data_IF_744260488007
#
_entry.id   IF_744260488007
#
_cell.length_a   1.000
_cell.length_b   1.000
_cell.length_c   1.000
_cell.angle_alpha   90.00
_cell.angle_beta   90.00
_cell.angle_gamma   90.00
#
_symmetry.space_group_name_H-M   'P 1'
#
loop_
_entity.id
_entity.type
_entity.pdbx_description
1 polymer ?
#
# COMPACT_ATOMS: atom_id res chain seq x y z
N UNK A 1 -20.27 -6.32 11.73
CA UNK A 1 -21.60 -7.03 13.03
C UNK A 1 -21.13 -8.93 12.55
N UNK A 2 -21.89 -9.33 13.65
CA UNK A 2 -21.79 -11.08 14.23
C UNK A 2 -22.64 -11.56 12.67
N UNK A 3 -23.61 -10.86 12.55
CA UNK A 3 -24.67 -11.81 11.24
C UNK A 3 -23.56 -11.28 9.73
N UNK A 4 -23.45 -10.60 10.02
CA UNK A 4 -22.84 -10.41 8.50
C UNK A 4 -21.21 -10.84 8.43
N UNK A 5 -21.00 -11.30 9.38
CA UNK A 5 -19.88 -12.43 9.26
C UNK A 5 -19.77 -13.76 8.86
N UNK A 6 -20.88 -14.24 9.80
CA UNK A 6 -22.13 -15.56 9.77
C UNK A 6 -22.00 -15.56 8.24
N UNK A 7 -23.20 -14.51 7.46
CA UNK A 7 -23.33 -14.30 6.10
C UNK A 7 -22.47 -14.82 5.40
N UNK A 8 -21.22 -13.94 5.33
CA UNK A 8 -19.80 -14.55 4.67
C UNK A 8 -19.17 -15.47 4.39
N UNK A 9 -18.92 -16.23 5.80
CA UNK A 9 -18.46 -17.41 5.90
C UNK A 9 -19.19 -18.41 5.38
N UNK A 10 -21.01 -18.63 5.52
CA UNK A 10 -21.63 -19.09 4.76
C UNK A 10 -21.10 -18.90 3.11
N UNK A 11 -21.17 -17.92 2.57
CA UNK A 11 -21.22 -18.09 1.28
C UNK A 11 -19.96 -18.81 0.92
N UNK A 12 -19.13 -17.86 1.21
CA UNK A 12 -17.73 -19.10 1.16
C UNK A 12 -17.61 -20.63 1.42
N UNK A 13 -18.24 -20.89 2.74
CA UNK A 13 -18.14 -23.01 2.57
C UNK A 13 -19.50 -23.27 1.20
N UNK A 14 -20.46 -22.18 0.69
CA UNK A 14 -20.92 -22.92 -0.32
C UNK A 14 -20.03 -22.70 -1.21
N UNK A 15 -19.45 -21.66 -1.62
CA UNK A 15 -18.84 -21.51 -3.20
C UNK A 15 -17.53 -22.47 -3.38
N UNK A 16 -16.85 -23.01 -2.19
CA UNK A 16 -16.24 -23.82 -2.02
C UNK A 16 -16.39 -25.57 -1.24
N UNK A 17 -17.73 -25.49 -1.83
CA UNK A 17 -18.23 -26.67 -1.28
C UNK A 17 -18.11 -27.44 -0.08
N UNK A 18 -17.56 -26.82 1.04
CA UNK A 18 -17.75 -27.15 2.26
C UNK A 18 -18.93 -26.82 3.20
N UNK A 19 -20.06 -26.75 3.09
CA UNK A 19 -21.23 -26.88 3.51
C UNK A 19 -22.28 -27.99 2.99
N UNK A 20 -22.45 -28.65 3.56
CA UNK A 20 -23.18 -29.97 2.92
C UNK A 20 -24.21 -30.30 4.25
N UNK A 21 -25.68 -30.70 4.12
CA UNK A 21 -26.37 -30.68 5.12
C UNK A 21 -26.03 -30.19 6.33
N UNK A 22 -25.79 -28.37 6.65
CA UNK A 22 -25.59 -27.27 7.53
C UNK A 22 -24.76 -28.15 8.69
N UNK A 23 -23.87 -28.89 7.82
CA UNK A 23 -22.47 -29.29 8.49
C UNK A 23 -21.24 -28.70 7.90
N UNK A 24 -20.04 -28.33 8.17
CA UNK A 24 -18.95 -28.38 7.52
C UNK A 24 -18.00 -29.31 7.06
N UNK A 25 -18.04 -29.45 5.94
CA UNK A 25 -17.29 -30.71 5.57
C UNK A 25 -15.65 -29.74 4.56
N UNK A 26 -14.87 -31.29 5.07
CA UNK A 26 -13.38 -30.79 4.91
C UNK A 26 -13.26 -30.91 3.19
N UNK A 27 -12.07 -29.40 2.75
CA UNK A 27 -12.19 -28.96 0.94
C UNK A 27 -11.38 -29.86 0.62
N UNK A 28 -11.35 -30.61 -0.09
CA UNK A 28 -10.70 -31.45 -1.31
C UNK A 28 -9.73 -30.27 -1.64
N UNK A 29 -10.27 -29.35 -2.47
CA UNK A 29 -9.21 -28.40 -2.89
C UNK A 29 -9.97 -26.76 -2.46
N UNK A 30 -9.19 -25.64 -2.19
CA UNK A 30 -9.60 -24.43 -1.99
C UNK A 30 -8.11 -23.76 -1.65
N UNK A 31 -8.91 -22.75 -2.31
CA UNK A 31 -7.48 -21.30 -2.82
C UNK A 31 -7.08 -20.84 -1.72
N UNK A 32 -5.50 -19.98 -1.29
CA UNK A 32 -5.05 -19.15 -0.82
C UNK A 32 -5.61 -18.27 -0.09
N UNK A 33 -6.36 -17.54 -0.71
CA UNK A 33 -7.40 -16.41 -0.71
C UNK A 33 -8.48 -16.89 0.12
N UNK A 34 -9.38 -17.80 -0.30
CA UNK A 34 -10.36 -18.24 0.54
C UNK A 34 -10.16 -18.99 2.13
N UNK A 35 -8.78 -19.69 1.99
CA UNK A 35 -8.37 -19.84 3.40
C UNK A 35 -7.94 -19.04 4.36
N UNK A 36 -7.51 -17.78 3.64
CA UNK A 36 -7.00 -16.87 4.70
C UNK A 36 -8.53 -16.18 5.11
N UNK A 37 -9.57 -15.40 3.70
CA UNK A 37 -10.48 -14.63 4.41
C UNK A 37 -11.46 -15.81 5.57
N UNK A 38 -12.08 -17.05 5.85
CA UNK A 38 -12.11 -17.89 6.62
C UNK A 38 -11.15 -17.87 7.42
N UNK A 39 -9.76 -17.91 7.51
CA UNK A 39 -9.30 -17.55 9.19
C UNK A 39 -9.64 -16.40 9.69
N UNK A 40 -9.53 -15.16 8.83
CA UNK A 40 -9.85 -13.63 8.90
C UNK A 40 -11.14 -13.82 9.79
N UNK A 41 -12.32 -14.43 9.33
CA UNK A 41 -13.67 -14.24 10.05
C UNK A 41 -13.61 -15.42 11.61
N UNK A 42 -12.53 -16.36 11.47
CA UNK A 42 -12.01 -16.92 12.70
C UNK A 42 -11.65 -16.06 13.40
N UNK A 43 -10.42 -15.18 13.14
CA UNK A 43 -9.91 -14.36 13.93
C UNK A 43 -10.71 -12.93 14.62
N UNK A 44 -11.80 -12.14 13.59
CA UNK A 44 -12.39 -11.42 14.00
C UNK A 44 -12.89 -11.59 15.08
N UNK A 45 -14.19 -13.34 15.22
CA UNK A 45 -14.85 -13.82 16.48
C UNK A 45 -14.13 -14.17 17.53
N UNK A 46 -12.94 -14.83 17.41
CA UNK A 46 -11.82 -14.49 18.75
C UNK A 46 -11.81 -13.24 19.02
N UNK A 47 -11.17 -12.19 18.56
CA UNK A 47 -10.90 -11.23 19.49
C UNK A 47 -11.84 -10.49 19.77
N UNK A 48 -13.27 -10.24 18.60
CA UNK A 48 -14.10 -9.57 18.90
C UNK A 48 -15.59 -10.13 20.15
N UNK A 49 -15.67 -11.32 20.12
CA UNK A 49 -16.57 -12.18 20.23
C UNK A 49 -16.59 -13.30 20.80
N UNK A 50 -17.16 -14.28 20.74
CA UNK A 50 -17.35 -16.07 21.06
C UNK A 50 -17.09 -16.86 19.65
N UNK A 51 -16.53 -17.57 19.85
CA UNK A 51 -16.20 -18.76 18.86
C UNK A 51 -17.24 -19.17 18.44
N UNK A 52 -18.33 -19.52 19.40
CA UNK A 52 -19.60 -20.14 19.86
C UNK A 52 -20.50 -19.05 18.68
N UNK A 53 -20.49 -18.03 18.80
CA UNK A 53 -21.38 -17.17 17.90
C UNK A 53 -21.19 -17.57 16.22
N UNK A 54 -19.90 -18.18 16.03
CA UNK A 54 -20.18 -18.49 14.57
C UNK A 54 -20.88 -19.68 13.90
N UNK A 55 -21.74 -19.74 12.75
CA UNK A 55 -22.54 -20.79 12.56
C UNK A 55 -21.82 -21.94 11.96
N UNK A 56 -22.37 -23.08 12.51
CA UNK A 56 -22.36 -24.48 11.72
C UNK A 56 -20.62 -24.79 12.12
N UNK A 57 -20.23 -24.17 13.29
CA UNK A 57 -18.38 -24.71 13.97
C UNK A 57 -19.87 -25.82 15.35
N UNK A 58 -18.72 -26.46 15.90
CA UNK A 58 -18.62 -27.00 17.00
C UNK A 58 -18.69 -26.31 18.11
N UNK A 59 -19.68 -26.47 19.22
CA UNK A 59 -19.45 -25.27 20.22
C UNK A 59 -18.16 -25.49 21.44
N UNK A 60 -17.49 -26.46 21.15
CA UNK A 60 -16.19 -26.67 21.60
C UNK A 60 -15.24 -26.32 21.07
N UNK A 61 -15.43 -25.58 19.41
CA UNK A 61 -14.44 -25.42 18.59
C UNK A 61 -13.24 -24.75 19.22
N UNK A 62 -11.95 -24.71 18.72
CA UNK A 62 -11.14 -23.89 19.15
C UNK A 62 -10.12 -24.06 18.04
N UNK A 63 -9.17 -22.78 17.81
CA UNK A 63 -8.56 -22.62 16.35
C UNK A 63 -7.50 -23.64 16.55
N UNK A 64 -7.21 -24.54 17.25
CA UNK A 64 -6.26 -25.35 16.71
C UNK A 64 -6.97 -26.87 16.13
N UNK A 65 -8.33 -26.51 16.45
CA UNK A 65 -8.84 -27.40 15.58
C UNK A 65 -9.70 -27.13 13.70
N UNK A 66 -8.77 -26.19 13.72
CA UNK A 66 -8.69 -25.39 11.96
C UNK A 66 -8.85 -26.54 11.19
N UNK A 67 -7.49 -27.37 11.35
CA UNK A 67 -7.37 -28.73 10.25
C UNK A 67 -8.33 -29.63 10.47
N UNK A 68 -8.49 -30.02 11.50
CA UNK A 68 -9.77 -30.76 11.30
C UNK A 68 -10.89 -30.59 10.97
N UNK A 69 -11.57 -29.37 10.94
CA UNK A 69 -13.32 -29.02 11.00
C UNK A 69 -13.05 -28.51 9.72
N UNK A 70 -11.97 -28.08 9.00
CA UNK A 70 -12.03 -27.31 7.53
C UNK A 70 -10.92 -27.77 6.48
N UNK A 71 -10.33 -29.07 6.91
CA UNK A 71 -8.97 -29.71 6.05
C UNK A 71 -7.81 -28.58 5.77
N UNK A 72 -8.00 -27.40 6.26
CA UNK A 72 -6.68 -26.63 6.43
C UNK A 72 -6.28 -26.01 7.92
N UNK A 73 -5.14 -26.07 7.60
CA UNK A 73 -4.75 -25.02 8.91
C UNK A 73 -4.59 -23.41 8.88
N UNK A 74 -4.77 -23.11 10.16
CA UNK A 74 -5.73 -21.59 10.85
C UNK A 74 -4.31 -20.95 10.02
N UNK A 75 -4.98 -20.11 9.17
CA UNK A 75 -3.29 -19.08 8.66
C UNK A 75 -4.26 -17.54 9.68
N UNK A 76 -2.98 -17.56 10.51
CA UNK A 76 -3.81 -15.99 11.28
C UNK A 76 -3.72 -15.19 10.15
N UNK A 77 -4.40 -14.12 10.20
CA UNK A 77 -4.88 -13.30 9.24
C UNK A 77 -3.30 -12.19 9.56
N UNK A 78 -2.73 -12.62 8.98
CA UNK A 78 -1.35 -11.61 9.13
C UNK A 78 -2.15 -10.46 8.02
N UNK A 79 -2.15 -9.20 8.09
CA UNK A 79 -2.44 -8.51 7.36
C UNK A 79 -1.25 -8.90 6.12
N UNK A 80 -2.43 -9.35 4.49
CA UNK A 80 -1.64 -10.01 3.88
C UNK A 80 0.11 -9.61 3.60
N UNK A 81 0.67 -10.47 3.74
CA UNK A 81 2.41 -10.34 3.75
C UNK A 81 2.80 -9.12 3.11
N UNK A 82 2.38 -8.38 3.67
CA UNK A 82 2.83 -6.86 3.35
C UNK A 82 4.30 -7.09 3.45
N UNK A 83 4.91 -7.26 1.83
CA UNK A 83 6.72 -6.88 1.51
C UNK A 83 6.83 -5.49 1.76
N UNK A 84 7.49 -5.14 2.88
CA UNK A 84 7.98 -4.12 2.97
C UNK A 84 9.10 -3.75 1.94
N UNK A 85 9.10 -2.36 1.98
CA UNK A 85 10.02 -1.67 0.97
C UNK A 85 10.52 -0.27 1.10
N UNK A 86 11.74 0.15 1.33
CA UNK A 86 12.28 1.10 1.86
C UNK A 86 13.46 1.57 1.12
N UNK A 87 13.71 2.47 0.67
CA UNK A 87 14.60 2.90 -0.35
C UNK A 87 15.02 4.62 0.29
N UNK A 88 16.15 4.70 0.01
CA UNK A 88 16.72 5.97 0.76
C UNK A 88 17.84 6.16 -0.48
N UNK A 89 18.49 7.49 -0.45
CA UNK A 89 19.50 8.00 -1.14
C UNK A 89 20.49 8.15 -0.30
N UNK A 90 21.57 8.01 -0.66
CA UNK A 90 23.28 8.29 -0.16
C UNK A 90 23.27 9.38 0.00
N UNK A 91 22.57 10.23 1.64
CA UNK A 91 23.02 11.63 1.89
C UNK A 91 24.61 11.84 1.60
N UNK A 92 25.23 12.00 0.14
CA UNK A 92 26.92 12.84 0.69
C UNK A 92 26.71 13.79 0.69
N UNK A 93 26.43 14.95 0.95
CA UNK A 93 26.09 16.21 1.36
C UNK A 93 26.02 17.39 0.39
N UNK A 94 26.54 16.25 -1.08
CA UNK A 94 26.42 16.95 -2.74
C UNK A 94 25.18 18.30 -3.16
N UNK A 95 25.79 18.73 -3.60
CA UNK A 95 24.94 20.22 -3.87
C UNK A 95 23.53 19.99 -4.49
N UNK A 96 22.79 20.63 -5.03
CA UNK A 96 21.54 20.21 -5.71
C UNK A 96 21.76 21.34 -6.94
N UNK A 97 21.55 20.87 -8.04
CA UNK A 97 21.82 21.44 -9.22
C UNK A 97 20.85 22.29 -9.46
N UNK A 98 20.45 23.47 -9.50
CA UNK A 98 18.87 23.99 -9.78
C UNK A 98 19.26 25.18 -10.97
N UNK A 99 20.58 25.28 -11.85
CA UNK A 99 20.57 25.94 -12.75
C UNK A 99 19.68 25.56 -14.18
N UNK A 100 19.28 26.57 -14.58
CA UNK A 100 18.00 26.42 -15.57
C UNK A 100 16.25 26.08 -14.88
N UNK A 101 16.12 25.75 -13.45
CA UNK A 101 15.01 25.92 -13.17
C UNK A 101 14.64 27.78 -12.47
N UNK A 102 12.77 27.11 -12.21
CA UNK A 102 12.45 28.66 -11.55
C UNK A 102 12.13 28.41 -10.05
N UNK A 103 11.49 27.40 -9.61
CA UNK A 103 11.39 26.94 -8.36
C UNK A 103 12.42 25.97 -8.08
N UNK A 104 12.22 25.81 -6.63
CA UNK A 104 12.59 24.27 -5.89
C UNK A 104 11.46 24.31 -4.43
N UNK A 105 11.38 22.97 -4.37
CA UNK A 105 9.92 22.53 -3.23
C UNK A 105 10.84 21.39 -2.64
N UNK A 106 10.41 21.17 -1.32
CA UNK A 106 11.16 20.05 -0.34
C UNK A 106 9.69 19.93 0.14
N UNK A 107 9.41 18.57 -0.14
CA UNK A 107 8.32 17.79 -0.27
C UNK A 107 8.28 17.74 1.55
N UNK A 108 9.06 17.65 2.30
CA UNK A 108 9.15 17.45 4.11
C UNK A 108 8.33 18.74 4.41
N UNK A 109 8.29 19.88 4.36
CA UNK A 109 7.76 20.90 4.85
C UNK A 109 6.43 20.86 4.49
N UNK A 110 5.36 20.82 5.48
CA UNK A 110 3.88 20.91 5.31
C UNK A 110 3.80 21.81 4.61
N UNK A 111 3.29 21.70 3.53
CA UNK A 111 2.38 23.23 2.87
C UNK A 111 1.23 22.50 3.11
N UNK A 112 0.82 22.86 4.65
CA UNK A 112 -0.84 23.10 5.12
C UNK A 112 -1.78 23.43 3.81
N UNK A 113 -2.70 23.33 4.50
CA UNK A 113 -4.62 22.74 3.01
C UNK A 113 -5.05 24.22 3.17
N UNK A 114 -4.18 25.16 4.26
CA UNK A 114 -4.91 26.83 3.67
C UNK A 114 -4.60 27.10 2.09
N UNK A 115 -5.21 28.26 2.08
CA UNK A 115 -5.12 28.53 0.69
C UNK A 115 -3.62 28.85 0.57
N UNK A 116 -2.80 28.64 -0.57
CA UNK A 116 -1.64 29.37 -1.09
C UNK A 116 -1.49 30.47 -0.96
N UNK A 117 -0.91 31.31 -0.30
CA UNK A 117 -0.35 32.54 -0.48
C UNK A 117 0.28 32.97 -1.52
N UNK A 118 1.06 32.50 -2.54
CA UNK A 118 1.96 32.34 -3.87
C UNK A 118 0.92 31.90 -4.52
N UNK A 119 0.99 32.53 -5.68
CA UNK A 119 0.60 32.44 -7.22
C UNK A 119 0.82 31.08 -7.62
N UNK A 120 2.35 30.74 -7.42
CA UNK A 120 2.75 29.44 -7.86
C UNK A 120 3.19 28.56 -6.77
N UNK A 121 2.46 27.16 -6.26
CA UNK A 121 2.54 26.33 -5.02
C UNK A 121 2.30 24.83 -6.09
N UNK A 122 3.00 24.20 -4.83
CA UNK A 122 2.97 22.14 -5.23
C UNK A 122 2.24 21.87 -3.86
N UNK A 123 1.23 20.93 -4.35
CA UNK A 123 0.67 20.27 -3.15
C UNK A 123 0.85 18.56 -3.50
N UNK A 124 1.15 18.02 -2.40
CA UNK A 124 1.32 16.14 -2.37
C UNK A 124 0.28 15.71 -1.51
N UNK A 125 -0.39 15.19 -1.89
CA UNK A 125 -1.25 14.26 -0.63
C UNK A 125 -0.59 12.78 -0.75
N UNK A 126 -0.17 12.83 0.47
CA UNK A 126 0.33 11.55 1.09
C UNK A 126 -0.78 10.43 1.11
N UNK A 127 -1.80 10.44 0.87
CA UNK A 127 -2.67 9.58 1.09
C UNK A 127 -3.24 8.80 -0.24
N UNK A 128 -3.28 10.09 -1.22
CA UNK A 128 -3.30 9.12 -2.91
C UNK A 128 -2.01 9.45 -3.53
N UNK A 129 -0.72 9.31 -3.02
CA UNK A 129 0.74 9.74 -3.73
C UNK A 129 0.65 10.35 -4.58
N UNK A 130 -0.55 11.58 -4.96
CA UNK A 130 -0.74 12.62 -5.72
C UNK A 130 -0.31 13.82 -5.68
N UNK A 131 0.80 14.22 -6.57
CA UNK A 131 1.82 15.69 -6.41
C UNK A 131 1.07 16.29 -7.48
N UNK A 132 0.66 17.47 -7.69
CA UNK A 132 0.14 18.77 -8.24
C UNK A 132 1.11 19.78 -8.54
N UNK A 133 1.27 20.33 -8.84
CA UNK A 133 2.11 22.14 -9.12
C UNK A 133 0.49 22.94 -9.73
N UNK A 134 0.63 23.96 -8.79
CA UNK A 134 -0.56 25.26 -9.59
C UNK A 134 0.01 26.81 -9.85
N UNK A 135 -0.52 27.23 -10.88
CA UNK A 135 -0.18 28.63 -10.91
C UNK A 135 -1.35 29.08 -10.81
N UNK A 136 -1.93 30.24 -10.39
CA UNK A 136 -2.97 30.81 -10.24
C UNK A 136 -4.42 29.94 -9.95
N UNK A 137 -3.80 29.36 -9.03
CA UNK A 137 -5.00 27.47 -9.50
C UNK A 137 -5.70 26.69 -10.26
N UNK A 138 -4.95 27.24 -11.49
CA UNK A 138 -4.74 25.75 -12.56
C UNK A 138 -3.35 25.21 -12.27
N UNK A 139 -3.91 24.09 -12.73
CA UNK A 139 -3.14 22.71 -12.53
C UNK A 139 -2.01 22.79 -13.86
N UNK A 140 -0.24 22.64 -13.48
CA UNK A 140 -0.11 22.89 -14.17
C UNK A 140 0.90 21.62 -14.85
N UNK A 141 1.13 20.36 -13.79
CA UNK A 141 1.34 19.12 -13.91
C UNK A 141 0.60 18.28 -12.55
N UNK A 142 0.83 17.13 -12.92
CA UNK A 142 0.14 15.70 -12.12
C UNK A 142 0.92 14.97 -12.39
N UNK A 143 1.35 14.05 -11.05
CA UNK A 143 2.05 12.71 -11.25
C UNK A 143 1.52 12.23 -10.31
N UNK A 144 1.54 10.82 -10.56
CA UNK A 144 1.28 9.44 -9.46
C UNK A 144 2.57 8.96 -8.84
N UNK A 145 2.97 9.30 -7.52
CA UNK A 145 4.21 9.20 -7.15
C UNK A 145 4.27 7.40 -7.04
N UNK A 146 3.60 6.78 -7.57
CA UNK A 146 3.35 5.11 -7.40
C UNK A 146 4.13 4.65 -8.47
N UNK A 147 4.27 5.70 -9.68
CA UNK A 147 5.11 5.21 -10.46
C UNK A 147 6.60 5.42 -10.07
N UNK A 148 7.25 6.00 -9.40
CA UNK A 148 8.66 6.08 -8.78
C UNK A 148 8.65 4.47 -7.54
N UNK A 149 8.09 4.61 -7.10
CA UNK A 149 8.27 3.03 -5.97
C UNK A 149 8.12 2.47 -7.23
N UNK A 150 7.09 1.84 -7.89
CA UNK A 150 7.22 0.96 -8.86
C UNK A 150 8.91 0.59 -9.47
N UNK A 151 8.97 1.74 -10.50
CA UNK A 151 10.56 2.11 -11.24
C UNK A 151 11.61 1.34 -9.83
N UNK A 152 12.02 1.78 -8.67
CA UNK A 152 12.72 1.64 -8.06
C UNK A 152 12.58 0.15 -7.63
N UNK A 153 11.09 -0.63 -7.53
CA UNK A 153 10.89 -2.18 -6.87
C UNK A 153 11.48 -2.61 -7.85
N UNK A 154 10.93 -2.19 -9.35
CA UNK A 154 11.50 -3.20 -10.43
C UNK A 154 13.10 -3.52 -10.88
N UNK A 155 13.85 -2.51 -10.41
CA UNK A 155 14.96 -2.44 -10.69
C UNK A 155 15.71 -2.65 -9.50
N UNK A 156 15.30 -2.83 -8.09
CA UNK A 156 16.20 -3.11 -7.19
C UNK A 156 15.86 -4.17 -6.58
N UNK A 157 14.35 -4.64 -6.67
CA UNK A 157 13.71 -5.38 -5.80
C UNK A 157 13.25 -5.12 -4.87
N UNK A 158 12.29 -5.65 -4.07
CA UNK A 158 12.03 -5.56 -2.62
C UNK A 158 13.02 -5.43 -1.86
N UNK A 159 13.09 -3.93 -0.95
CA UNK A 159 14.34 -4.20 -0.36
C UNK A 159 13.59 -3.19 0.83
N UNK A 160 14.22 -4.04 2.46
CA UNK A 160 13.79 -3.53 3.67
C UNK A 160 15.47 -3.47 4.38
N UNK A 161 16.10 -3.24 3.89
CA UNK A 161 17.69 -2.51 4.40
C UNK A 161 17.91 -1.44 3.55
N UNK A 162 18.54 -0.44 4.60
CA UNK A 162 18.61 0.55 4.05
C UNK A 162 20.20 0.98 3.77
N UNK A 163 20.55 -0.07 2.68
CA UNK A 163 21.37 0.21 1.76
C UNK A 163 21.18 1.66 0.57
N UNK A 164 21.81 2.56 0.79
CA UNK A 164 21.27 4.31 0.60
C UNK A 164 21.90 3.83 -1.19
N UNK A 165 21.00 4.07 -2.08
CA UNK A 165 20.78 4.25 -3.45
C UNK A 165 21.61 5.51 -3.96
N UNK A 166 22.81 5.27 -4.82
CA UNK A 166 23.21 7.13 -5.47
C UNK A 166 22.14 7.56 -5.84
N UNK A 167 22.01 9.17 -5.42
CA UNK A 167 21.14 10.12 -5.82
C UNK A 167 20.84 10.18 -7.35
N UNK A 168 21.39 9.85 -7.98
CA UNK A 168 21.43 9.90 -9.55
C UNK A 168 20.51 9.07 -10.37
N UNK A 169 20.07 7.76 -9.38
CA UNK A 169 19.48 6.49 -9.86
C UNK A 169 17.67 6.62 -9.15
N UNK A 170 18.07 7.80 -7.82
CA UNK A 170 16.81 8.03 -6.84
C UNK A 170 16.11 9.39 -8.20
N UNK A 171 16.79 10.24 -9.03
CA UNK A 171 16.49 11.25 -9.77
C UNK A 171 15.40 11.22 -10.54
N UNK A 172 14.44 11.82 -10.94
CA UNK A 172 13.39 11.31 -12.23
C UNK A 172 13.60 12.81 -12.96
N UNK A 173 13.29 12.63 -14.46
CA UNK A 173 13.03 13.95 -15.08
C UNK A 173 11.55 13.41 -15.75
N UNK A 174 10.86 14.86 -15.79
CA UNK A 174 10.02 14.52 -16.28
C UNK A 174 9.24 16.38 -17.07
N UNK A 175 8.30 16.18 -18.33
CA UNK A 175 8.40 16.94 -19.15
C UNK A 175 6.75 17.43 -19.68
N UNK A 176 5.89 18.10 -19.24
CA UNK A 176 4.49 18.51 -20.37
C UNK A 176 4.62 19.28 -21.14
N UNK A 177 3.73 20.32 -21.82
CA UNK A 177 3.69 21.40 -22.09
C UNK A 177 3.80 22.79 -21.90
N UNK A 178 3.57 22.87 -20.45
CA UNK A 178 3.63 24.02 -19.59
C UNK A 178 4.73 24.06 -18.83
N UNK A 179 5.44 22.87 -18.33
CA UNK A 179 6.42 22.17 -17.45
C UNK A 179 7.81 22.03 -17.76
N UNK A 180 8.71 21.73 -17.02
CA UNK A 180 9.75 20.35 -17.22
C UNK A 180 9.98 20.29 -15.42
N UNK A 181 9.80 19.15 -15.26
CA UNK A 181 10.24 18.67 -13.55
C UNK A 181 11.69 17.96 -13.48
N UNK A 182 12.14 17.93 -12.23
CA UNK A 182 13.34 17.36 -11.79
C UNK A 182 13.09 16.91 -10.39
N UNK A 183 12.60 15.68 -9.69
CA UNK A 183 12.69 15.05 -8.77
C UNK A 183 13.33 14.23 -8.23
N UNK A 184 14.01 14.78 -7.02
CA UNK A 184 15.11 13.85 -6.41
C UNK A 184 14.55 13.22 -5.39
N UNK A 185 14.31 12.29 -5.07
CA UNK A 185 14.04 11.52 -4.37
C UNK A 185 15.11 11.09 -2.82
N UNK A 186 14.45 11.45 -1.78
CA UNK A 186 15.26 11.60 -0.39
C UNK A 186 15.02 10.10 -0.11
N UNK A 187 13.75 9.76 0.23
CA UNK A 187 13.76 8.21 0.73
C UNK A 187 12.28 8.20 0.40
N UNK A 188 11.44 6.77 -0.45
CA UNK A 188 10.12 6.65 -0.07
C UNK A 188 9.98 5.25 0.53
N UNK A 189 8.97 4.97 1.07
CA UNK A 189 8.44 3.69 1.62
C UNK A 189 7.20 3.35 1.37
N UNK A 190 6.58 1.59 1.14
CA UNK A 190 5.77 1.53 1.29
C UNK A 190 5.22 -0.14 1.71
N UNK A 191 4.60 -0.84 1.06
CA UNK A 191 4.13 -2.27 1.04
C UNK A 191 3.60 -2.75 -0.32
N UNK A 192 4.11 -3.74 -0.89
CA UNK A 192 3.59 -4.49 -1.75
C UNK A 192 2.99 -5.83 -1.55
N UNK A 193 1.51 -5.64 -1.61
CA UNK A 193 0.59 -6.69 -1.82
C UNK A 193 1.04 -8.07 -2.47
N UNK A 194 1.40 -9.37 -1.62
CA UNK A 194 1.89 -10.74 -2.35
C UNK A 194 1.14 -11.15 -2.94
N UNK A 195 -0.25 -10.76 -2.53
CA UNK A 195 -1.67 -11.57 -3.34
C UNK A 195 -1.79 -10.90 -4.78
N UNK A 196 -1.59 -9.61 -4.87
CA UNK A 196 -1.98 -8.79 -6.05
C UNK A 196 -1.31 -8.11 -6.61
N UNK A 197 0.11 -8.12 -5.72
CA UNK A 197 1.21 -7.29 -6.39
C UNK A 197 0.97 -5.58 -6.73
N UNK A 198 -0.17 -5.30 -5.97
CA UNK A 198 -0.18 -3.97 -5.61
C UNK A 198 0.63 -2.95 -4.94
N UNK A 199 1.45 -2.04 -5.27
CA UNK A 199 1.91 -1.11 -4.23
C UNK A 199 1.45 0.01 -3.66
N UNK A 200 1.52 -0.02 -2.51
CA UNK A 200 1.28 1.07 -1.78
C UNK A 200 2.11 1.67 -1.32
N UNK A 201 2.56 3.50 -1.35
CA UNK A 201 3.22 3.88 -1.27
C UNK A 201 2.64 4.91 0.27
N UNK A 202 3.65 4.71 1.73
CA UNK A 202 3.01 5.19 2.68
C UNK A 202 3.79 6.81 2.43
N UNK A 203 4.79 7.42 1.58
CA UNK A 203 5.27 8.80 1.59
C UNK A 203 6.24 8.45 0.96
N UNK A 204 6.08 9.44 0.54
CA UNK A 204 8.12 9.82 0.06
C UNK A 204 8.53 11.37 -0.28
N UNK A 205 9.88 11.33 0.73
CA UNK A 205 10.35 12.35 0.48
C UNK A 205 11.13 13.04 -0.81
N UNK A 206 11.09 14.43 -0.47
CA UNK A 206 11.80 14.81 -2.28
C UNK A 206 12.16 15.96 -2.31
N UNK A 207 12.90 16.45 -3.29
CA UNK A 207 13.22 17.60 -3.64
C UNK A 207 12.60 17.44 -4.95
N UNK A 208 11.55 19.16 -5.58
CA UNK A 208 11.02 19.04 -6.96
C UNK A 208 11.87 20.22 -7.33
N UNK A 209 12.22 20.09 -8.74
CA UNK A 209 12.76 21.78 -9.41
C UNK A 209 12.17 21.64 -10.35
N UNK A 210 11.49 23.37 -10.48
CA UNK A 210 10.54 23.16 -11.86
C UNK A 210 11.02 24.20 -12.65
N UNK A 211 10.75 24.49 -13.97
CA UNK A 211 11.34 25.08 -15.10
C UNK A 211 9.82 25.43 -15.87
N UNK A 212 9.26 26.13 -15.79
CA UNK A 212 7.74 26.72 -16.36
C UNK A 212 8.48 27.07 -18.06
N UNK A 213 7.60 27.37 -18.52
CA UNK A 213 7.86 27.14 -20.56
C UNK A 213 7.19 27.95 -20.79
#
# INVERSE_FOLDING_TARGET
SKSSQNRRLEKMLLSNNMLQNKKIVKASSISEKDKNEISSIISYFNSNHSLKDIKYLPGDFKIEDMEKTFGFQYSKPYSSPQNYFHFNTMQMGDPIEISGYNYMFDSRYRYDEKEPTSSFNMRYDYNSNILKIYQNKDVLYTKDMNEFSKKLIDKYGLRDKDEAINPNEMCFEDENSKVKVKIQIINVSGTKDSSTGNIKTNGTDFYILIKVK
#
